data_IF_381001090490
#
_entry.id   IF_381001090490
#
_cell.length_a   1.000
_cell.length_b   1.000
_cell.length_c   1.000
_cell.angle_alpha   90.00
_cell.angle_beta   90.00
_cell.angle_gamma   90.00
#
_symmetry.space_group_name_H-M   'P 1'
#
loop_
_entity.id
_entity.type
_entity.pdbx_description
1 polymer ?
#
# COMPACT_ATOMS: atom_id res chain seq x y z
N UNK A 1 11.85 -12.69 -12.07
CA UNK A 1 10.73 -12.77 -11.39
C UNK A 1 9.58 -11.55 -11.01
N UNK A 2 8.81 -12.23 -10.95
CA UNK A 2 7.51 -11.32 -10.73
C UNK A 2 7.40 -11.10 -8.78
N UNK A 3 7.01 -9.78 -8.77
CA UNK A 3 6.47 -9.55 -7.26
C UNK A 3 4.93 -10.67 -7.55
N UNK A 4 5.10 -10.85 -5.66
CA UNK A 4 3.65 -11.16 -5.51
C UNK A 4 3.35 -11.15 -4.22
N UNK A 5 2.28 -10.15 -4.35
CA UNK A 5 1.26 -9.66 -3.50
C UNK A 5 0.16 -10.37 -2.67
N UNK A 6 -0.02 -9.89 -1.49
CA UNK A 6 -0.76 -11.26 -0.64
C UNK A 6 -1.99 -10.74 -1.04
N UNK A 7 -3.29 -11.23 -1.32
CA UNK A 7 -4.45 -10.32 -1.13
C UNK A 7 -5.07 -10.35 -0.06
N UNK A 8 -6.03 -9.57 0.45
CA UNK A 8 -6.57 -9.55 1.63
C UNK A 8 -5.64 -9.12 2.44
N UNK A 9 -4.30 -8.05 2.58
CA UNK A 9 -3.35 -7.37 3.25
C UNK A 9 -2.82 -6.55 2.56
N UNK A 10 -2.45 -5.10 3.51
CA UNK A 10 -1.57 -4.48 3.24
C UNK A 10 0.02 -4.75 3.13
N UNK A 11 0.68 -4.26 1.99
CA UNK A 11 1.97 -4.69 1.94
C UNK A 11 3.04 -3.41 1.58
N UNK A 12 3.91 -3.00 2.81
CA UNK A 12 4.26 -1.58 2.67
C UNK A 12 6.38 -1.78 2.32
N UNK A 13 5.98 -0.89 1.31
CA UNK A 13 7.48 -0.52 0.78
C UNK A 13 8.59 -0.43 1.41
N UNK A 14 9.91 -0.66 1.64
CA UNK A 14 10.85 -0.29 2.80
C UNK A 14 12.07 -0.23 2.07
N UNK A 15 12.96 1.14 2.70
CA UNK A 15 14.44 1.13 1.55
C UNK A 15 14.54 2.70 1.16
N UNK A 16 15.55 2.84 0.32
CA UNK A 16 15.88 4.01 -0.08
C UNK A 16 14.73 4.71 -1.22
N UNK A 17 14.14 6.21 -0.95
CA UNK A 17 12.82 6.44 -1.61
C UNK A 17 12.74 6.24 -3.06
N UNK A 18 14.31 6.56 -3.67
CA UNK A 18 14.49 6.20 -4.86
C UNK A 18 14.29 4.77 -5.59
N UNK A 19 14.50 3.95 -4.54
CA UNK A 19 14.19 2.54 -5.01
C UNK A 19 12.89 2.12 -4.89
N UNK A 20 11.97 2.71 -3.63
CA UNK A 20 10.74 2.35 -3.94
C UNK A 20 9.88 3.28 -5.02
N UNK A 21 9.93 4.35 -5.10
CA UNK A 21 9.93 5.18 -6.63
C UNK A 21 10.17 4.50 -8.04
N UNK A 22 11.17 3.86 -7.93
CA UNK A 22 11.04 2.87 -9.13
C UNK A 22 10.39 1.68 -9.22
N UNK A 23 10.45 1.08 -7.85
CA UNK A 23 9.21 -0.20 -8.23
C UNK A 23 8.47 0.31 -8.09
N UNK A 24 7.19 1.30 -7.76
CA UNK A 24 6.17 1.62 -7.64
C UNK A 24 5.79 2.27 -9.52
N UNK A 25 7.14 2.67 -9.88
CA UNK A 25 6.92 3.17 -11.59
C UNK A 25 6.64 1.96 -12.55
N UNK A 26 8.00 0.91 -11.95
CA UNK A 26 7.90 -0.58 -12.79
C UNK A 26 6.34 -1.25 -12.51
N UNK A 27 5.51 -1.38 -11.65
CA UNK A 27 4.23 -1.79 -11.63
C UNK A 27 3.04 -0.84 -12.13
N UNK A 28 3.48 -1.37 -14.00
CA UNK A 28 2.16 -1.08 -14.66
C UNK A 28 0.83 -1.64 -14.47
N UNK A 29 0.07 -0.84 -14.74
CA UNK A 29 -1.79 -1.00 -14.15
C UNK A 29 -1.86 -2.15 -15.31
N UNK A 30 -1.12 -2.90 -16.45
CA UNK A 30 -1.60 -3.51 -17.11
C UNK A 30 -0.82 -4.75 -17.08
N UNK A 31 0.53 -4.82 -16.51
CA UNK A 31 1.37 -6.26 -16.33
C UNK A 31 1.11 -6.55 -14.74
N UNK A 32 0.00 -6.30 -13.96
CA UNK A 32 -0.53 -7.24 -12.86
C UNK A 32 -0.74 -8.57 -13.78
N UNK A 33 -0.57 -10.22 -12.86
CA UNK A 33 -1.36 -11.01 -13.46
C UNK A 33 -1.61 -11.90 -12.19
N UNK A 34 -2.32 -12.68 -12.12
CA UNK A 34 -2.81 -13.89 -11.25
C UNK A 34 -1.94 -14.85 -10.90
N UNK A 35 -1.96 -15.60 -9.82
CA UNK A 35 -0.37 -16.68 -9.44
C UNK A 35 -0.27 -17.76 -10.32
N UNK A 36 -1.29 -17.90 -11.50
CA UNK A 36 -1.36 -18.59 -12.50
C UNK A 36 -1.20 -18.49 -13.65
N UNK A 37 -0.90 -16.56 -13.64
CA UNK A 37 -0.25 -16.24 -15.13
C UNK A 37 -1.51 -15.74 -16.33
N UNK A 38 -2.75 -16.38 -15.60
CA UNK A 38 -3.67 -16.10 -17.08
C UNK A 38 -4.34 -14.99 -17.58
N UNK A 39 -4.70 -14.08 -15.99
CA UNK A 39 -5.25 -12.43 -16.45
C UNK A 39 -4.61 -11.27 -16.04
N UNK A 40 -4.22 -10.37 -17.06
CA UNK A 40 -4.45 -8.57 -16.67
C UNK A 40 -5.28 -8.69 -15.32
N UNK A 41 -4.66 -8.59 -14.46
CA UNK A 41 -5.66 -7.98 -13.24
C UNK A 41 -5.58 -6.16 -13.46
N UNK A 42 -6.87 -6.01 -13.09
CA UNK A 42 -7.21 -4.57 -12.83
C UNK A 42 -6.32 -3.83 -12.11
N UNK A 43 -5.65 -2.71 -11.83
CA UNK A 43 -4.67 -2.07 -11.04
C UNK A 43 -5.57 -0.97 -10.88
N UNK A 44 -5.14 -0.32 -9.63
CA UNK A 44 -5.62 1.31 -9.39
C UNK A 44 -4.67 1.84 -8.79
N UNK A 45 -4.28 3.08 -9.38
CA UNK A 45 -3.07 3.76 -8.19
C UNK A 45 -3.93 5.34 -7.49
N UNK A 46 -3.82 5.02 -6.08
CA UNK A 46 -4.28 6.49 -5.45
C UNK A 46 -2.75 6.83 -5.48
N UNK A 47 -3.00 8.46 -5.39
CA UNK A 47 -1.96 9.25 -5.44
C UNK A 47 -2.90 10.29 -4.59
N UNK A 48 -1.91 11.63 -4.16
CA UNK A 48 -2.33 12.51 -3.46
C UNK A 48 -2.29 13.34 -4.38
N UNK A 49 -3.69 14.19 -5.04
CA UNK A 49 -3.50 15.56 -5.53
C UNK A 49 -2.64 16.77 -4.90
N UNK A 50 -2.81 17.92 -5.46
CA UNK A 50 -2.11 19.15 -4.97
C UNK A 50 -3.36 19.53 -4.47
N UNK A 51 -3.75 20.25 -2.92
CA UNK A 51 -5.24 20.93 -2.77
C UNK A 51 -5.73 19.32 -1.87
N UNK A 52 -5.49 18.12 -2.22
CA UNK A 52 -6.61 17.23 -1.77
C UNK A 52 -6.50 17.03 -0.10
N UNK A 53 -7.57 17.63 0.26
CA UNK A 53 -7.86 17.60 1.77
C UNK A 53 -8.02 15.55 2.52
N UNK A 54 -8.42 15.44 3.48
CA UNK A 54 -8.13 14.15 4.45
C UNK A 54 -10.03 13.50 3.62
N UNK A 55 -10.92 14.47 3.57
CA UNK A 55 -12.15 13.59 3.27
C UNK A 55 -12.01 13.09 1.78
N UNK A 56 -11.71 14.16 0.90
CA UNK A 56 -11.16 13.96 -0.75
C UNK A 56 -10.25 12.57 -0.45
N UNK A 57 -9.08 12.56 0.11
CA UNK A 57 -8.66 10.82 0.25
C UNK A 57 -9.07 9.99 0.89
N UNK A 58 -9.95 10.12 1.51
CA UNK A 58 -10.73 8.63 2.45
C UNK A 58 -11.91 8.32 1.27
N UNK A 59 -12.35 9.56 0.56
CA UNK A 59 -13.38 9.33 -0.75
C UNK A 59 -12.56 8.03 -1.96
N UNK A 60 -11.41 8.84 -2.11
CA UNK A 60 -10.33 7.58 -2.78
C UNK A 60 -10.58 6.12 -2.84
N UNK A 61 -9.79 6.06 -1.70
CA UNK A 61 -9.82 5.25 -0.91
C UNK A 61 -11.13 4.10 -0.68
N UNK A 62 -12.19 4.52 -0.45
CA UNK A 62 -13.68 3.96 -0.54
C UNK A 62 -13.88 3.87 -1.90
N UNK A 63 -13.83 4.72 -3.03
CA UNK A 63 -13.86 4.27 -4.28
C UNK A 63 -13.28 2.96 -4.65
N UNK A 64 -11.55 2.85 -4.44
CA UNK A 64 -11.37 1.50 -4.50
C UNK A 64 -11.14 0.56 -4.00
N UNK A 65 -12.21 0.34 -2.52
CA UNK A 65 -12.89 -0.56 -1.95
C UNK A 65 -14.28 -0.86 -2.53
N UNK A 66 -14.53 0.18 -2.83
CA UNK A 66 -16.15 -0.72 -3.68
C UNK A 66 -16.10 -1.25 -5.07
N UNK A 67 -14.87 -0.71 -5.74
CA UNK A 67 -14.64 -0.76 -7.09
C UNK A 67 -13.90 -2.34 -7.51
N UNK A 68 -13.96 -2.57 -8.65
CA UNK A 68 -12.99 -3.96 -9.34
C UNK A 68 -11.70 -4.17 -9.34
N UNK A 69 -10.59 -2.78 -8.97
CA UNK A 69 -9.21 -3.24 -9.04
C UNK A 69 -8.92 -4.25 -7.81
N UNK A 70 -8.07 -5.28 -8.14
CA UNK A 70 -7.78 -7.27 -7.71
C UNK A 70 -6.53 -6.00 -7.02
N UNK A 71 -6.32 -5.29 -7.67
CA UNK A 71 -4.09 -4.41 -6.74
C UNK A 71 -4.92 -2.63 -6.85
N UNK A 72 -4.26 -2.55 -5.29
CA UNK A 72 -4.86 -1.11 -5.26
C UNK A 72 -3.09 -0.72 -5.25
N UNK A 73 -2.92 0.38 -5.58
CA UNK A 73 -0.85 0.99 -5.41
C UNK A 73 -1.42 1.94 -4.40
N UNK A 74 -0.43 2.73 -3.83
CA UNK A 74 -0.73 3.42 -2.88
C UNK A 74 0.42 4.61 -3.23
N UNK A 75 0.49 5.26 -3.40
CA UNK A 75 1.72 6.17 -4.00
C UNK A 75 1.65 7.92 -3.62
N UNK A 76 2.64 7.75 -2.57
CA UNK A 76 2.73 9.13 -1.69
C UNK A 76 1.13 9.69 -1.13
N UNK A 77 0.19 9.11 -0.88
CA UNK A 77 -1.61 9.07 -0.38
C UNK A 77 -1.80 10.36 0.46
N UNK A 78 -0.41 10.31 1.56
CA UNK A 78 -0.51 11.16 2.73
C UNK A 78 0.07 12.32 2.43
N UNK A 79 1.00 12.50 1.42
CA UNK A 79 1.95 14.09 1.26
C UNK A 79 1.37 15.40 1.76
N UNK A 80 1.45 16.09 2.67
CA UNK A 80 1.32 16.71 3.08
C UNK A 80 0.09 16.90 4.45
N UNK A 81 -0.10 16.08 4.48
CA UNK A 81 -1.32 15.66 6.15
C UNK A 81 0.15 15.34 7.29
N UNK A 82 -1.18 16.28 8.19
CA UNK A 82 -0.41 15.72 9.80
C UNK A 82 -0.75 14.65 9.77
N UNK A 83 0.72 14.27 11.23
CA UNK A 83 0.78 12.64 11.30
C UNK A 83 -0.48 12.12 11.84
N UNK A 84 -1.79 12.89 12.76
CA UNK A 84 -2.70 11.75 12.90
C UNK A 84 -3.68 11.43 11.42
N UNK A 85 -3.91 12.45 10.64
CA UNK A 85 -4.45 11.95 9.51
C UNK A 85 -3.59 11.56 8.76
N UNK A 86 -2.28 11.13 8.53
CA UNK A 86 -1.74 10.33 7.74
C UNK A 86 -2.60 8.76 8.32
N UNK A 87 -2.09 8.66 9.23
CA UNK A 87 -2.49 7.70 10.16
C UNK A 87 -3.83 7.28 9.93
N UNK A 88 -4.98 8.42 9.98
CA UNK A 88 -6.52 8.29 9.88
C UNK A 88 -6.24 7.38 8.11
N UNK A 89 -6.02 8.01 7.23
CA UNK A 89 -6.22 7.22 5.76
C UNK A 89 -5.40 6.21 5.26
N UNK A 90 -4.33 5.90 6.09
CA UNK A 90 -3.52 4.64 6.12
C UNK A 90 -4.45 3.56 6.13
N UNK A 91 -4.90 3.82 7.63
CA UNK A 91 -5.43 2.77 8.37
C UNK A 91 -6.71 2.40 7.33
N UNK A 92 -7.79 3.49 6.71
CA UNK A 92 -8.42 3.05 5.66
C UNK A 92 -8.35 1.96 4.92
N UNK A 93 -7.16 1.83 4.44
CA UNK A 93 -6.75 0.97 3.54
C UNK A 93 -6.80 -0.38 4.37
N UNK A 94 -6.94 -0.81 5.40
CA UNK A 94 -7.44 -2.07 6.55
C UNK A 94 -8.83 -2.47 5.42
N UNK A 95 -9.71 -1.62 5.08
CA UNK A 95 -10.93 -1.88 4.59
C UNK A 95 -10.78 -2.28 3.09
N UNK A 96 -9.77 -1.88 2.43
CA UNK A 96 -9.55 -2.17 1.10
C UNK A 96 -8.83 -3.51 0.94
N UNK A 97 -8.03 -3.58 2.06
CA UNK A 97 -7.70 -5.41 1.71
C UNK A 97 -8.76 -5.90 2.21
N UNK A 98 -9.60 -5.90 3.57
CA UNK A 98 -10.43 -7.00 4.08
C UNK A 98 -11.77 -7.33 2.68
N UNK A 99 -11.97 -6.55 1.71
CA UNK A 99 -12.59 -6.49 0.55
C UNK A 99 -11.95 -7.25 -0.42
N UNK A 100 -10.66 -7.92 -0.23
CA UNK A 100 -9.92 -8.95 -0.79
C UNK A 100 -9.39 -8.51 -1.80
N UNK A 101 -8.60 -6.95 -1.57
CA UNK A 101 -7.70 -6.54 -2.80
C UNK A 101 -6.60 -6.99 -2.02
N UNK A 102 -4.93 -6.96 -2.96
CA UNK A 102 -3.81 -6.29 -3.02
C UNK A 102 -3.36 -4.89 -2.75
N UNK A 103 -2.96 -4.77 -1.68
CA UNK A 103 -2.61 -3.10 -0.89
C UNK A 103 -1.08 -2.94 -1.39
N UNK A 104 -0.76 -2.32 -1.79
CA UNK A 104 0.92 -1.99 -1.91
C UNK A 104 1.39 -0.22 -1.69
N UNK A 105 1.68 -0.32 -0.59
CA UNK A 105 2.11 1.45 -0.19
C UNK A 105 3.57 1.72 -0.27
N UNK A 106 3.77 2.72 -1.02
CA UNK A 106 4.57 3.57 -0.89
C UNK A 106 4.62 5.03 -0.07
N UNK A 107 4.63 5.34 1.10
CA UNK A 107 4.47 6.68 1.45
C UNK A 107 5.72 7.29 2.55
N UNK A 108 5.79 8.71 2.46
CA UNK A 108 6.74 9.00 3.38
C UNK A 108 6.79 8.94 4.39
N UNK A 109 5.85 8.79 4.95
CA UNK A 109 5.98 8.35 6.86
C UNK A 109 5.67 6.85 6.87
N UNK A 110 7.34 6.24 6.88
CA UNK A 110 7.31 4.76 6.94
C UNK A 110 6.90 4.08 8.47
N UNK A 111 6.77 5.03 9.41
CA UNK A 111 6.24 4.86 10.91
C UNK A 111 4.91 4.64 10.40
N UNK A 112 3.98 5.71 10.17
CA UNK A 112 2.79 5.49 9.97
C UNK A 112 1.86 4.10 9.19
N UNK A 113 2.93 4.19 7.80
CA UNK A 113 2.62 2.87 6.78
C UNK A 113 2.81 1.89 7.47
N UNK A 114 3.66 1.28 8.59
CA UNK A 114 3.82 0.32 9.08
C UNK A 114 3.15 0.26 9.85
N UNK A 115 2.89 1.35 10.66
CA UNK A 115 1.49 0.79 11.85
C UNK A 115 0.14 -0.25 11.10
N UNK A 116 -0.24 0.12 9.96
CA UNK A 116 -1.12 -0.06 9.65
C UNK A 116 -0.98 -1.40 8.56
N UNK A 117 0.52 -2.36 8.45
CA UNK A 117 0.86 -3.02 7.20
C UNK A 117 0.52 -5.12 8.04
N UNK A 118 0.41 -5.26 7.32
CA UNK A 118 0.55 -6.87 7.22
C UNK A 118 1.39 -7.47 6.83
N UNK A 119 2.64 -7.15 6.06
CA UNK A 119 3.70 -7.36 5.64
C UNK A 119 4.19 -6.28 4.61
N UNK A 120 5.83 -6.40 4.70
CA UNK A 120 6.50 -5.75 4.10
C UNK A 120 7.60 -6.01 3.06
N UNK A 121 7.65 -5.28 2.03
CA UNK A 121 8.78 -5.45 1.00
C UNK A 121 10.06 -4.47 0.70
N UNK A 122 10.93 -5.94 1.00
CA UNK A 122 12.40 -4.53 0.78
C UNK A 122 12.83 -4.35 -0.09
N UNK A 123 13.62 -3.01 -0.65
CA UNK A 123 14.21 -3.06 -1.81
C UNK A 123 15.49 -2.44 -1.72
N UNK A 124 16.40 -3.44 -2.55
CA UNK A 124 16.24 -4.09 -3.83
C UNK A 124 15.60 -5.02 -3.99
N UNK A 125 16.02 -5.81 -2.75
CA UNK A 125 16.03 -7.53 -2.38
C UNK A 125 14.39 -7.77 -2.24
N UNK A 126 13.36 -8.08 -2.98
CA UNK A 126 12.18 -8.03 -3.66
C UNK A 126 11.72 -9.23 -2.96
N UNK A 127 11.70 -9.20 -1.92
CA UNK A 127 11.25 -10.12 -0.99
C UNK A 127 10.39 -10.10 0.07
N UNK A 128 8.90 -10.32 0.05
CA UNK A 128 7.55 -10.19 1.18
C UNK A 128 8.24 -10.44 2.63
N UNK A 129 8.31 -10.11 3.70
CA UNK A 129 8.23 -10.55 4.83
C UNK A 129 7.15 -10.45 5.60
N UNK A 130 6.64 -11.22 6.53
CA UNK A 130 5.59 -11.08 7.08
C UNK A 130 5.48 -10.54 8.21
N UNK A 131 5.06 -9.10 8.89
CA UNK A 131 5.02 -8.66 10.13
C UNK A 131 3.96 -9.44 11.53
N UNK A 132 5.08 -9.36 12.78
CA UNK A 132 4.21 -9.58 13.55
C UNK A 132 3.05 -8.97 13.63
N UNK A 133 1.64 -9.51 14.21
CA UNK A 133 0.79 -8.54 15.12
C UNK A 133 1.23 -7.13 15.61
N UNK A 134 0.47 -6.13 15.69
CA UNK A 134 0.84 -4.80 15.73
C UNK A 134 1.08 -4.96 17.84
N UNK A 135 0.67 -6.00 18.26
CA UNK A 135 1.05 -5.46 20.01
C UNK A 135 2.26 -5.96 19.88
N UNK A 136 3.10 -6.95 19.38
CA UNK A 136 3.96 -7.20 19.36
C UNK A 136 5.36 -6.30 18.82
N UNK A 137 4.95 -5.63 18.09
CA UNK A 137 5.44 -4.52 17.09
C UNK A 137 5.96 -3.51 17.93
N UNK A 138 5.37 -2.88 19.18
CA UNK A 138 4.87 -2.34 20.27
C UNK A 138 6.46 -2.46 21.21
N UNK A 139 6.85 -3.62 21.29
CA UNK A 139 7.73 -4.46 22.18
C UNK A 139 8.57 -4.70 21.83
N UNK A 140 9.19 -4.37 20.61
CA UNK A 140 10.54 -4.43 19.74
C UNK A 140 11.16 -2.80 20.14
N UNK A 141 10.30 -1.84 20.19
CA UNK A 141 10.88 0.00 20.36
C UNK A 141 11.33 -0.13 22.21
N UNK A 142 10.92 -1.20 23.16
CA UNK A 142 10.73 -0.74 24.17
C UNK A 142 12.04 -1.04 24.81
#
# INVERSE_FOLDING_TARGET
>A
MGLRLPVGGVTVLVGPAGTRAATMAALDPGSARCAGGHASLPVVRLTATPGDDVPHRLAAVEQARTGTASVVLVDHLTVGLAAGDRHAVLAALRGVAGAGRAVLVDDGDPVAALSVADGLLRTPELVVEQLPDSDQLEQLVG
#
